data_IF_854283206091
#
_entry.id   IF_854283206091
#
_cell.length_a   1.000
_cell.length_b   1.000
_cell.length_c   1.000
_cell.angle_alpha   90.00
_cell.angle_beta   90.00
_cell.angle_gamma   90.00
#
_symmetry.space_group_name_H-M   'P 1'
#
loop_
_entity.id
_entity.type
_entity.pdbx_description
1 polymer ?
#
# COMPACT_ATOMS: atom_id res chain seq x y z
N UNK A 1 -8.71 -0.90 4.55
CA UNK A 1 -8.06 -2.03 3.81
C UNK A 1 -7.66 -1.24 2.63
N UNK A 2 -7.66 -2.40 1.79
CA UNK A 2 -6.88 -2.32 0.35
C UNK A 2 -7.87 -0.85 -0.24
N UNK A 3 -9.29 -1.37 -0.64
CA UNK A 3 -9.86 -0.05 -1.71
C UNK A 3 -9.96 1.25 -0.50
N UNK A 4 -9.67 1.51 0.52
CA UNK A 4 -9.46 2.79 0.81
C UNK A 4 -8.34 3.26 0.40
N UNK A 5 -7.00 2.40 0.32
CA UNK A 5 -5.58 3.11 0.06
C UNK A 5 -5.89 4.34 -1.14
N UNK A 6 -6.54 4.60 -1.45
CA UNK A 6 -7.14 6.02 -2.76
C UNK A 6 -7.44 7.59 -1.90
N UNK A 7 -8.55 7.03 -0.67
CA UNK A 7 -8.85 7.75 -0.01
C UNK A 7 -7.95 8.44 0.77
N UNK A 8 -6.82 7.90 1.64
CA UNK A 8 -5.81 8.24 2.60
C UNK A 8 -4.58 8.54 1.51
N UNK A 9 -4.56 8.59 0.63
CA UNK A 9 -3.71 9.24 -0.61
C UNK A 9 -3.64 10.25 -0.63
N UNK A 10 -5.61 10.36 -1.19
CA UNK A 10 -5.97 11.99 -1.39
C UNK A 10 -6.10 12.99 0.12
N UNK A 11 -6.41 12.51 1.15
CA UNK A 11 -6.10 12.87 2.61
C UNK A 11 -4.97 13.83 2.93
N UNK A 12 -3.86 12.56 2.40
CA UNK A 12 -2.56 13.33 2.94
C UNK A 12 -1.91 13.92 1.90
N UNK A 13 -2.25 14.41 0.69
CA UNK A 13 -2.15 15.87 -0.25
C UNK A 13 -2.71 16.90 0.20
N UNK A 14 -3.52 16.82 0.69
CA UNK A 14 -4.12 18.29 1.19
C UNK A 14 -3.26 18.56 2.35
N UNK A 15 -2.06 18.06 3.34
CA UNK A 15 -2.03 18.30 4.53
C UNK A 15 -0.38 18.54 4.50
N UNK A 16 0.21 18.33 3.29
CA UNK A 16 1.32 18.33 3.62
C UNK A 16 2.39 19.37 2.45
N UNK A 17 1.40 20.56 2.32
CA UNK A 17 2.53 21.13 1.57
C UNK A 17 3.35 22.25 2.62
N UNK A 18 4.07 22.44 2.17
CA UNK A 18 4.63 22.72 0.67
C UNK A 18 5.65 21.06 0.31
N UNK A 19 5.97 20.54 0.97
CA UNK A 19 6.51 19.11 1.33
C UNK A 19 6.11 17.85 0.35
N UNK A 20 6.89 17.23 -0.25
CA UNK A 20 6.60 15.95 -1.18
C UNK A 20 7.58 15.02 -0.31
N UNK A 21 6.18 13.94 -0.09
CA UNK A 21 6.15 13.37 0.66
C UNK A 21 6.25 11.85 -0.64
N UNK A 22 7.25 11.15 0.08
CA UNK A 22 7.66 9.33 -0.48
C UNK A 22 7.15 8.44 0.33
N UNK A 23 5.16 7.88 -0.44
CA UNK A 23 4.94 6.93 0.24
C UNK A 23 5.55 5.62 -0.56
N UNK A 24 5.40 4.61 0.51
CA UNK A 24 5.36 2.97 0.05
C UNK A 24 3.83 2.35 0.47
N UNK A 25 3.65 1.50 -0.11
CA UNK A 25 1.89 0.74 0.15
C UNK A 25 2.76 -0.27 0.59
N UNK A 26 2.08 -1.01 1.80
CA UNK A 26 2.73 -2.08 2.71
C UNK A 26 1.29 -3.37 2.67
N UNK A 27 1.36 -3.85 1.38
CA UNK A 27 0.73 -5.20 1.97
C UNK A 27 1.41 -6.43 2.89
N UNK A 28 0.60 -5.90 4.24
CA UNK A 28 0.75 -6.59 5.79
C UNK A 28 -0.18 -7.64 5.39
N UNK A 29 0.41 -9.12 6.20
CA UNK A 29 -0.37 -10.29 6.84
C UNK A 29 -0.04 -10.96 5.45
N UNK A 30 0.85 -10.73 4.89
CA UNK A 30 1.26 -11.99 3.57
C UNK A 30 1.22 -13.33 3.94
N UNK A 31 1.28 -13.41 5.57
CA UNK A 31 1.81 -15.01 5.77
C UNK A 31 0.33 -15.88 6.16
N UNK A 32 -1.08 -14.94 5.84
CA UNK A 32 -2.34 -15.53 5.66
C UNK A 32 -2.23 -15.44 4.23
N UNK A 33 -1.57 -16.61 3.72
CA UNK A 33 -1.70 -16.27 1.78
C UNK A 33 -3.16 -17.19 1.31
N UNK A 34 -4.17 -17.80 2.10
CA UNK A 34 -5.38 -18.92 1.69
C UNK A 34 -6.18 -18.18 2.14
N UNK A 35 -5.95 -17.07 3.20
CA UNK A 35 -7.34 -15.89 3.12
C UNK A 35 -6.58 -15.08 1.97
N UNK A 36 -5.73 -14.59 1.52
CA UNK A 36 -6.14 -13.60 0.14
C UNK A 36 -6.73 -13.09 -0.31
N UNK A 37 -7.10 -11.59 -0.18
CA UNK A 37 -8.74 -11.41 -1.21
C UNK A 37 -7.80 -9.97 -2.34
N UNK A 38 -6.12 -9.50 -1.75
CA UNK A 38 -6.11 -8.61 -2.35
C UNK A 38 -4.34 -9.62 -3.02
N UNK A 39 -4.37 -9.38 -4.34
CA UNK A 39 -3.51 -10.15 -5.48
C UNK A 39 -1.83 -9.22 -4.89
N UNK A 40 -0.71 -9.62 -5.58
CA UNK A 40 0.35 -8.47 -5.69
C UNK A 40 0.00 -7.73 -7.11
N UNK A 41 -0.48 -8.18 -7.67
CA UNK A 41 -0.54 -7.66 -9.49
C UNK A 41 -1.22 -6.43 -8.86
N UNK A 42 -2.75 -6.57 -8.64
CA UNK A 42 -3.55 -5.48 -8.33
C UNK A 42 -2.86 -4.37 -7.44
N UNK A 43 -2.40 -4.67 -6.25
CA UNK A 43 -1.75 -3.93 -5.87
C UNK A 43 -0.26 -2.80 -6.60
N UNK A 44 0.55 -3.73 -7.01
CA UNK A 44 1.52 -3.43 -8.26
C UNK A 44 1.26 -2.16 -8.77
N UNK A 45 -0.49 -2.31 -9.57
CA UNK A 45 -1.15 -2.10 -10.56
C UNK A 45 -1.32 -0.15 -9.80
N UNK A 46 -1.81 -0.50 -8.32
CA UNK A 46 -2.03 0.59 -7.64
C UNK A 46 -0.83 1.61 -7.82
N UNK A 47 0.21 1.24 -7.30
CA UNK A 47 1.54 2.41 -6.78
C UNK A 47 1.80 2.75 -8.15
N UNK A 48 2.26 1.65 -8.79
CA UNK A 48 2.07 2.20 -10.35
C UNK A 48 1.39 3.67 -10.94
N UNK A 49 0.30 3.67 -10.29
CA UNK A 49 -0.60 4.77 -10.97
C UNK A 49 -0.40 6.19 -9.81
N UNK A 50 0.23 5.55 -9.00
CA UNK A 50 0.87 6.95 -7.68
C UNK A 50 1.93 7.20 -7.76
N UNK A 51 3.35 6.65 -8.94
CA UNK A 51 4.75 6.44 -8.63
C UNK A 51 5.49 6.03 -7.27
N UNK A 52 4.67 5.05 -6.63
CA UNK A 52 4.81 4.33 -5.16
C UNK A 52 5.65 2.85 -5.57
N UNK A 53 6.43 2.78 -4.38
CA UNK A 53 7.13 0.94 -4.49
C UNK A 53 5.93 0.73 -3.23
N UNK A 54 6.43 -0.95 -3.60
CA UNK A 54 5.38 -2.17 -2.80
C UNK A 54 6.08 -3.29 -2.41
N UNK A 55 5.12 -3.05 -0.86
CA UNK A 55 6.50 -4.47 -0.31
C UNK A 55 5.10 -4.99 0.54
N UNK A 56 5.16 -6.89 0.29
CA UNK A 56 4.80 -7.32 1.74
C UNK A 56 5.42 -7.49 2.48
N UNK A 57 4.72 -7.41 3.94
CA UNK A 57 5.36 -8.25 5.41
C UNK A 57 4.30 -8.65 5.67
N UNK A 58 4.61 -9.45 6.71
CA UNK A 58 4.19 -9.91 7.65
C UNK A 58 4.43 -9.64 9.46
N UNK A 59 4.23 -9.42 10.02
CA UNK A 59 4.74 -9.12 11.45
C UNK A 59 5.08 -10.35 12.33
N UNK A 60 3.85 -11.42 12.17
CA UNK A 60 3.83 -13.03 12.77
C UNK A 60 4.97 -13.67 12.20
N UNK A 61 5.61 -13.98 11.01
CA UNK A 61 6.80 -14.31 10.43
C UNK A 61 8.03 -13.56 10.08
N UNK A 62 7.82 -12.22 10.61
CA UNK A 62 9.05 -11.27 10.83
C UNK A 62 9.58 -11.38 9.18
N UNK A 63 8.81 -10.38 7.71
CA UNK A 63 9.25 -11.02 6.74
C UNK A 63 8.89 -9.45 6.62
#
# INVERSE_FOLDING_TARGET
>A
SFQNVHEWLEETKVHIQPYQIVFVLVGHKCDLDTQRQVTCHEAEKLVAAYGMKYIETSARDAI
#
